data_IF_151776210672
#
_entry.id   IF_151776210672
#
_cell.length_a   1.000
_cell.length_b   1.000
_cell.length_c   1.000
_cell.angle_alpha   90.00
_cell.angle_beta   90.00
_cell.angle_gamma   90.00
#
_symmetry.space_group_name_H-M   'P 1'
#
loop_
_entity.id
_entity.type
_entity.pdbx_description
1 polymer ?
#
# COMPACT_ATOMS: atom_id res chain seq x y z
N UNK A 1 -27.25 36.40 -28.45
CA UNK A 1 -26.37 35.79 -28.27
C UNK A 1 -27.02 34.25 -27.44
N UNK A 2 -26.90 33.12 -28.59
CA UNK A 2 -27.71 31.73 -27.70
C UNK A 2 -27.19 31.38 -26.13
N UNK A 3 -27.62 31.37 -25.19
CA UNK A 3 -27.36 31.20 -23.68
C UNK A 3 -25.67 30.37 -23.58
N UNK A 4 -26.12 28.77 -24.23
CA UNK A 4 -24.93 28.10 -23.95
C UNK A 4 -23.47 28.90 -24.79
N UNK A 5 -23.83 29.52 -25.97
CA UNK A 5 -22.57 30.56 -26.21
C UNK A 5 -22.01 31.39 -24.79
N UNK A 6 -22.93 31.90 -24.31
CA UNK A 6 -22.23 33.30 -23.55
C UNK A 6 -21.77 32.37 -22.30
N UNK A 7 -22.26 31.86 -21.83
CA UNK A 7 -21.59 31.03 -20.76
C UNK A 7 -20.18 29.98 -20.93
N UNK A 8 -19.59 29.44 -22.25
CA UNK A 8 -18.73 29.14 -22.94
C UNK A 8 -17.73 30.17 -23.10
N UNK A 9 -18.28 31.38 -23.67
CA UNK A 9 -17.14 32.72 -23.70
C UNK A 9 -16.89 33.52 -22.53
N UNK A 10 -17.78 32.83 -21.31
CA UNK A 10 -17.77 33.57 -20.07
C UNK A 10 -16.67 33.07 -19.44
N UNK A 11 -16.50 31.46 -19.56
CA UNK A 11 -15.73 30.19 -19.27
C UNK A 11 -14.37 30.70 -19.63
N UNK A 12 -14.32 30.26 -21.27
CA UNK A 12 -13.04 31.42 -21.53
C UNK A 12 -12.12 32.05 -20.95
N UNK A 13 -12.69 33.25 -21.00
CA UNK A 13 -12.24 34.66 -20.49
C UNK A 13 -12.08 34.85 -18.88
N UNK A 14 -13.04 33.82 -17.88
CA UNK A 14 -12.51 33.49 -16.49
C UNK A 14 -11.22 33.08 -16.36
N UNK A 15 -11.20 31.70 -17.39
CA UNK A 15 -9.79 30.97 -17.11
C UNK A 15 -8.62 31.74 -17.85
N UNK A 16 -8.77 32.50 -18.72
CA UNK A 16 -7.60 33.56 -19.25
C UNK A 16 -7.25 34.54 -18.16
N UNK A 17 -8.45 35.49 -17.63
CA UNK A 17 -8.08 36.02 -16.58
C UNK A 17 -7.69 35.52 -15.41
N UNK A 18 -7.79 34.35 -15.03
CA UNK A 18 -7.42 33.59 -14.08
C UNK A 18 -5.64 32.70 -14.48
N UNK A 19 -5.53 32.49 -15.05
CA UNK A 19 -4.53 31.62 -15.36
C UNK A 19 -2.96 32.64 -16.66
N UNK A 20 -3.59 33.51 -16.85
CA UNK A 20 -2.65 34.51 -17.68
C UNK A 20 -1.90 35.34 -16.49
N UNK A 21 -0.06 34.93 -16.90
CA UNK A 21 0.63 35.56 -16.11
C UNK A 21 1.22 36.66 -15.70
N UNK A 22 0.64 37.74 -16.85
CA UNK A 22 0.81 38.84 -16.79
C UNK A 22 -0.93 39.98 -15.51
N UNK A 23 -1.37 39.03 -15.81
CA UNK A 23 -2.61 39.79 -15.23
C UNK A 23 -2.36 39.18 -13.44
N UNK A 24 -1.79 37.83 -13.24
CA UNK A 24 -1.74 37.20 -12.46
C UNK A 24 -0.64 38.14 -11.33
N UNK A 25 0.67 38.76 -12.37
CA UNK A 25 1.90 39.38 -11.50
C UNK A 25 1.26 40.73 -11.41
N UNK A 26 0.65 41.08 -11.96
CA UNK A 26 -0.28 42.66 -11.88
C UNK A 26 -1.45 42.65 -10.95
N UNK A 27 -2.17 41.67 -10.64
CA UNK A 27 -3.47 41.93 -9.41
C UNK A 27 -3.03 40.80 -8.40
N UNK A 28 -2.12 39.83 -8.79
CA UNK A 28 -1.91 39.21 -7.54
C UNK A 28 -3.15 38.27 -7.52
N UNK A 29 -3.55 38.13 -6.18
CA UNK A 29 -4.94 37.11 -5.94
C UNK A 29 -6.21 38.01 -5.91
N UNK A 30 -5.98 39.28 -6.02
CA UNK A 30 -7.20 40.46 -6.39
C UNK A 30 -7.71 40.28 -7.34
N UNK A 31 -9.58 39.67 -7.07
CA UNK A 31 -10.27 39.14 -8.08
C UNK A 31 -11.69 40.67 -8.37
N UNK A 32 -11.34 42.03 -7.74
CA UNK A 32 -12.01 43.35 -8.26
C UNK A 32 -12.31 43.47 -9.55
N UNK A 33 -10.51 43.85 -10.47
CA UNK A 33 -10.44 44.08 -11.73
C UNK A 33 -11.00 43.22 -12.60
N UNK A 34 -10.54 41.93 -12.31
CA UNK A 34 -10.81 40.94 -12.94
C UNK A 34 -12.52 40.84 -13.02
N UNK A 35 -13.31 40.87 -11.93
CA UNK A 35 -14.94 41.33 -11.84
C UNK A 35 -14.92 42.43 -12.65
N UNK A 36 -14.44 43.18 -12.67
CA UNK A 36 -15.23 44.62 -13.45
C UNK A 36 -14.59 44.34 -14.93
N UNK A 37 -13.65 43.59 -15.53
CA UNK A 37 -13.46 43.10 -16.89
C UNK A 37 -14.68 42.57 -17.36
N UNK A 38 -15.08 41.33 -16.20
CA UNK A 38 -16.19 40.28 -16.85
C UNK A 38 -17.00 40.92 -16.70
N UNK A 39 -18.00 41.87 -16.22
CA UNK A 39 -19.03 42.83 -16.00
C UNK A 39 -19.22 43.77 -17.19
N UNK A 40 -17.72 44.34 -17.84
CA UNK A 40 -18.13 45.45 -18.85
C UNK A 40 -18.33 44.40 -19.96
N UNK A 41 -17.73 43.29 -20.15
CA UNK A 41 -17.60 42.05 -21.47
C UNK A 41 -19.01 41.44 -21.14
N UNK A 42 -19.99 41.41 -20.20
CA UNK A 42 -21.10 40.74 -20.05
C UNK A 42 -21.92 40.60 -19.47
N UNK A 43 -22.01 41.80 -18.78
CA UNK A 43 -23.04 42.51 -17.86
C UNK A 43 -22.69 42.23 -16.34
N UNK A 44 -22.90 43.25 -15.44
CA UNK A 44 -22.69 43.12 -14.37
C UNK A 44 -23.60 41.83 -13.38
N UNK A 45 -24.65 41.71 -13.70
CA UNK A 45 -26.01 40.73 -13.38
C UNK A 45 -25.62 39.16 -13.65
N UNK A 46 -25.21 39.28 -14.90
CA UNK A 46 -24.23 38.04 -15.49
C UNK A 46 -22.94 37.25 -14.82
N UNK A 47 -22.49 38.24 -15.05
CA UNK A 47 -20.48 38.18 -14.12
C UNK A 47 -20.80 37.78 -12.96
N UNK A 48 -21.78 38.39 -11.64
CA UNK A 48 -21.96 37.90 -10.59
C UNK A 48 -22.47 36.46 -10.29
N UNK A 49 -23.91 36.57 -11.63
CA UNK A 49 -24.46 35.19 -11.58
C UNK A 49 -23.35 33.60 -11.64
N UNK A 50 -22.38 34.19 -12.48
CA UNK A 50 -21.62 33.19 -13.41
C UNK A 50 -20.06 32.85 -12.11
N UNK A 51 -19.54 33.59 -11.38
CA UNK A 51 -18.62 34.00 -9.93
C UNK A 51 -19.32 33.41 -9.23
N UNK A 52 -20.40 33.28 -8.61
CA UNK A 52 -21.38 32.73 -7.41
C UNK A 52 -21.37 31.25 -7.84
N UNK A 53 -22.21 30.84 -8.79
CA UNK A 53 -21.95 29.74 -9.77
C UNK A 53 -20.80 28.88 -9.42
N UNK A 54 -19.61 29.57 -9.85
CA UNK A 54 -17.66 29.28 -9.75
C UNK A 54 -17.39 28.79 -8.70
N UNK A 55 -17.80 29.50 -7.26
CA UNK A 55 -17.69 29.65 -5.61
C UNK A 55 -18.18 28.43 -5.41
N UNK A 56 -19.48 28.55 -5.78
CA UNK A 56 -20.63 27.34 -5.82
C UNK A 56 -19.90 25.65 -5.82
N UNK A 57 -19.39 25.45 -7.17
CA UNK A 57 -19.21 24.76 -7.44
C UNK A 57 -17.74 24.64 -6.68
N UNK A 58 -16.85 25.24 -6.78
CA UNK A 58 -15.49 25.20 -6.05
C UNK A 58 -15.70 24.38 -4.91
N UNK A 59 -16.79 25.08 -3.88
CA UNK A 59 -17.25 25.25 -2.35
C UNK A 59 -17.56 23.73 -1.97
N UNK A 60 -18.53 23.45 -3.84
CA UNK A 60 -18.99 22.19 -3.88
C UNK A 60 -18.30 20.92 -3.66
N UNK A 61 -16.72 21.26 -4.72
CA UNK A 61 -16.09 20.46 -4.86
C UNK A 61 -15.19 20.11 -3.85
N UNK A 62 -14.75 20.93 -2.88
CA UNK A 62 -14.64 21.37 -1.79
C UNK A 62 -15.08 20.39 -0.05
N UNK A 63 -16.28 20.58 -0.67
CA UNK A 63 -17.01 19.82 0.53
C UNK A 63 -17.20 18.31 0.56
N UNK A 64 -17.21 17.61 -0.13
CA UNK A 64 -17.18 16.00 -0.25
C UNK A 64 -15.54 15.44 -0.29
N UNK A 65 -14.85 15.83 0.55
CA UNK A 65 -13.70 15.35 0.91
C UNK A 65 -14.46 14.05 2.24
N UNK A 66 -13.86 12.70 1.14
CA UNK A 66 -14.44 11.61 1.92
C UNK A 66 -13.66 11.25 3.07
N UNK A 67 -14.36 11.47 4.38
CA UNK A 67 -13.87 10.78 5.81
C UNK A 67 -13.64 9.22 5.44
N UNK A 68 -13.01 8.68 5.47
CA UNK A 68 -12.61 7.23 5.98
C UNK A 68 -12.44 7.27 7.29
N UNK A 69 -13.30 6.16 8.00
CA UNK A 69 -13.18 5.49 9.33
C UNK A 69 -12.49 4.21 9.17
N UNK A 70 -11.71 3.65 10.80
CA UNK A 70 -11.87 2.36 10.49
C UNK A 70 -12.57 1.39 9.98
N UNK A 71 -13.93 1.22 10.31
CA UNK A 71 -15.16 0.68 10.22
C UNK A 71 -15.17 0.55 8.68
N UNK A 72 -14.40 1.62 7.80
CA UNK A 72 -15.13 1.39 6.50
C UNK A 72 -13.93 0.30 5.90
N UNK A 73 -12.70 0.49 6.51
CA UNK A 73 -11.42 -0.45 6.49
C UNK A 73 -11.94 -1.61 6.71
N UNK A 74 -12.54 -2.32 7.86
CA UNK A 74 -13.07 -3.34 8.83
C UNK A 74 -14.42 -4.25 7.86
N UNK A 75 -14.65 -3.28 7.32
CA UNK A 75 -16.04 -3.88 6.18
C UNK A 75 -15.62 -4.21 4.82
N UNK A 76 -14.39 -3.56 4.36
CA UNK A 76 -13.81 -4.34 3.10
C UNK A 76 -12.67 -5.68 3.37
N UNK A 77 -12.29 -5.53 4.53
CA UNK A 77 -11.81 -6.55 4.84
C UNK A 77 -12.38 -8.10 4.91
N UNK A 78 -14.06 -7.67 5.53
CA UNK A 78 -14.83 -9.57 5.54
C UNK A 78 -14.92 -9.32 4.21
N UNK A 79 -15.46 -8.33 3.60
CA UNK A 79 -15.86 -8.80 1.98
C UNK A 79 -14.57 -9.31 1.57
N UNK A 80 -13.46 -8.81 1.49
CA UNK A 80 -12.07 -9.69 1.12
C UNK A 80 -12.25 -11.09 1.11
N UNK A 81 -12.50 -11.17 2.80
CA UNK A 81 -12.78 -12.62 3.28
C UNK A 81 -13.61 -13.47 2.68
N UNK A 82 -14.57 -12.52 2.24
CA UNK A 82 -16.15 -13.28 1.67
C UNK A 82 -16.17 -14.00 0.32
N UNK A 83 -14.99 -13.01 -0.40
CA UNK A 83 -15.18 -13.32 -1.78
C UNK A 83 -14.29 -14.50 -2.15
N UNK A 84 -15.25 -15.37 -3.16
CA UNK A 84 -14.12 -16.65 -3.46
C UNK A 84 -12.95 -16.87 -4.50
N UNK A 85 -11.54 -17.13 -3.79
CA UNK A 85 -10.62 -16.61 -4.90
C UNK A 85 -10.93 -17.36 -5.85
N UNK A 86 -11.52 -18.48 -6.20
CA UNK A 86 -11.17 -19.63 -6.89
C UNK A 86 -11.76 -19.32 -8.67
N UNK A 87 -13.22 -18.00 -7.99
CA UNK A 87 -13.81 -17.26 -9.43
C UNK A 87 -13.17 -16.51 -10.04
N UNK A 88 -13.60 -15.94 -11.13
CA UNK A 88 -13.08 -15.25 -11.86
C UNK A 88 -13.23 -13.40 -11.24
N UNK A 89 -14.73 -13.42 -10.80
CA UNK A 89 -15.40 -12.35 -9.90
C UNK A 89 -14.91 -12.32 -8.60
N UNK A 90 -14.63 -13.38 -8.08
CA UNK A 90 -13.98 -12.63 -6.50
C UNK A 90 -12.53 -12.68 -6.65
N UNK A 91 -11.96 -12.79 -7.56
CA UNK A 91 -10.77 -12.47 -7.84
C UNK A 91 -10.73 -11.15 -7.97
N UNK A 92 -11.15 -10.63 -9.11
CA UNK A 92 -11.14 -9.10 -9.58
C UNK A 92 -11.67 -8.34 -8.31
N UNK A 93 -13.39 -8.78 -7.79
CA UNK A 93 -13.44 -8.27 -6.19
C UNK A 93 -12.34 -7.77 -5.31
N UNK A 94 -11.78 -8.84 -4.54
CA UNK A 94 -10.26 -9.13 -4.16
C UNK A 94 -9.44 -7.82 -4.47
N UNK A 95 -9.04 -7.82 -6.09
CA UNK A 95 -8.15 -6.70 -6.18
C UNK A 95 -8.62 -5.74 -5.89
N UNK A 96 -9.63 -5.26 -6.18
CA UNK A 96 -10.37 -3.96 -6.44
C UNK A 96 -10.36 -3.59 -5.06
N UNK A 97 -10.87 -4.09 -3.95
CA UNK A 97 -10.61 -4.32 -2.33
C UNK A 97 -9.20 -3.52 -1.81
N UNK A 98 -7.90 -4.78 -2.20
CA UNK A 98 -7.00 -4.40 -2.39
C UNK A 98 -6.57 -3.02 -2.68
N UNK A 99 -6.69 -2.67 -3.89
CA UNK A 99 -6.50 -0.83 -4.69
C UNK A 99 -7.58 -0.14 -3.74
N UNK A 100 -8.77 -0.39 -3.71
CA UNK A 100 -8.85 0.71 -2.85
C UNK A 100 -8.31 0.86 -1.40
N UNK A 101 -8.12 -0.38 -0.48
CA UNK A 101 -7.20 0.37 0.18
C UNK A 101 -6.36 1.31 0.49
N UNK A 102 -5.00 0.68 -0.87
CA UNK A 102 -3.91 1.56 -0.84
C UNK A 102 -4.40 2.84 -1.09
N UNK A 103 -5.57 2.59 -1.92
CA UNK A 103 -5.48 4.53 -2.92
C UNK A 103 -5.92 5.30 -1.54
N UNK A 104 -6.69 4.59 -0.25
CA UNK A 104 -6.73 5.39 0.80
C UNK A 104 -6.16 6.07 1.51
N UNK A 105 -4.88 4.81 1.80
CA UNK A 105 -3.79 5.16 2.41
C UNK A 105 -2.89 5.82 2.02
N UNK A 106 -2.91 6.05 0.25
CA UNK A 106 -2.04 6.91 -0.12
C UNK A 106 -2.52 8.28 -0.74
N UNK A 107 -3.62 8.55 -0.16
CA UNK A 107 -4.20 9.85 -1.20
C UNK A 107 -4.06 10.85 -0.26
N UNK A 108 -3.11 12.18 -0.75
CA UNK A 108 -3.01 13.21 0.31
C UNK A 108 -4.29 13.98 0.76
N UNK A 109 -5.30 14.07 -0.29
CA UNK A 109 -6.77 14.70 -0.07
C UNK A 109 -7.57 14.01 0.50
N UNK A 110 -7.57 12.49 1.06
CA UNK A 110 -7.94 12.37 2.04
C UNK A 110 -7.38 12.28 3.53
N UNK A 111 -6.18 12.26 3.57
CA UNK A 111 -5.00 12.03 4.63
C UNK A 111 -5.35 13.31 5.43
N UNK A 112 -5.15 14.70 4.47
CA UNK A 112 -4.76 16.18 5.16
C UNK A 112 -5.80 16.59 6.10
N UNK A 113 -7.32 16.30 5.65
CA UNK A 113 -8.59 16.50 5.98
C UNK A 113 -9.19 16.07 7.07
N UNK A 114 -8.41 14.80 8.00
CA UNK A 114 -9.04 14.33 9.18
C UNK A 114 -7.79 14.00 9.87
N UNK A 115 -8.43 14.65 11.21
CA UNK A 115 -7.14 14.35 12.51
C UNK A 115 -6.67 13.00 12.73
N UNK A 116 -7.62 11.78 12.20
CA UNK A 116 -7.79 10.76 13.10
C UNK A 116 -7.45 10.33 11.35
N UNK A 117 -6.72 10.46 10.76
CA UNK A 117 -6.47 9.73 9.42
C UNK A 117 -5.37 8.68 9.66
N UNK A 118 -4.83 8.99 10.71
CA UNK A 118 -3.11 8.42 10.78
C UNK A 118 -4.06 6.91 11.60
N UNK A 119 -5.07 6.81 12.13
CA UNK A 119 -5.79 5.98 12.96
C UNK A 119 -6.51 4.64 11.65
N UNK A 120 -6.63 5.43 10.71
CA UNK A 120 -7.44 4.53 9.55
C UNK A 120 -6.22 4.49 8.88
N UNK A 121 -5.34 4.76 8.42
CA UNK A 121 -4.19 4.47 7.56
C UNK A 121 -3.49 3.56 8.67
N UNK A 122 -3.13 3.17 9.69
CA UNK A 122 -3.04 2.47 10.58
C UNK A 122 -3.61 1.06 10.57
N UNK A 123 -5.02 1.34 10.77
CA UNK A 123 -5.44 0.24 10.06
C UNK A 123 -5.27 -0.33 9.10
N UNK A 124 -5.18 0.46 7.96
CA UNK A 124 -5.24 -0.31 6.89
C UNK A 124 -3.98 -1.08 6.18
N UNK A 125 -2.60 -0.17 7.21
CA UNK A 125 -1.36 -1.19 7.00
C UNK A 125 -1.28 -2.37 7.43
N UNK A 126 -2.06 -2.39 8.84
CA UNK A 126 -2.16 -3.45 9.76
C UNK A 126 -2.97 -4.86 8.91
N UNK A 127 -4.24 -4.41 8.20
CA UNK A 127 -4.86 -5.15 7.67
C UNK A 127 -4.46 -5.50 5.99
N UNK A 128 -3.48 -4.95 5.47
CA UNK A 128 -2.99 -5.10 4.51
C UNK A 128 -2.03 -6.12 4.47
N UNK A 129 -0.97 -5.72 5.64
CA UNK A 129 0.14 -6.89 5.98
C UNK A 129 -0.14 -7.92 7.31
N UNK A 130 -1.43 -8.41 7.37
CA UNK A 130 -1.80 -9.01 8.56
C UNK A 130 -3.12 -9.81 7.95
N UNK A 131 -4.03 -9.55 8.26
CA UNK A 131 -5.03 -10.66 7.80
C UNK A 131 -4.99 -10.49 6.30
N UNK A 132 -5.05 -9.69 5.36
CA UNK A 132 -5.07 -9.67 3.99
C UNK A 132 -4.28 -10.47 3.17
N UNK A 133 -2.75 -10.67 3.95
CA UNK A 133 -1.37 -11.20 3.36
C UNK A 133 -1.67 -12.26 3.40
N UNK A 134 -1.90 -12.90 4.61
CA UNK A 134 -2.27 -14.10 5.20
C UNK A 134 -3.22 -14.87 4.58
N UNK A 135 -4.35 -14.40 3.78
CA UNK A 135 -5.48 -15.13 3.21
C UNK A 135 -5.17 -14.70 1.46
N UNK A 136 -3.94 -13.97 1.39
CA UNK A 136 -3.91 -13.69 -0.37
C UNK A 136 -3.36 -14.73 -1.38
N UNK A 137 -3.72 -14.98 -2.46
CA UNK A 137 -2.74 -15.44 -3.57
C UNK A 137 -1.82 -14.46 -4.16
N UNK A 138 -0.98 -15.46 -5.23
CA UNK A 138 -0.08 -14.54 -5.51
C UNK A 138 0.06 -12.87 -5.95
N UNK A 139 -0.77 -12.74 -7.00
CA UNK A 139 -0.65 -11.72 -7.77
C UNK A 139 -1.76 -10.29 -6.97
N UNK A 140 -2.29 -11.42 -5.76
CA UNK A 140 -3.09 -10.27 -4.50
C UNK A 140 -1.44 -9.57 -3.77
N UNK A 141 -0.71 -10.78 -3.23
CA UNK A 141 0.66 -10.23 -2.50
C UNK A 141 1.34 -9.09 -3.30
N UNK A 142 1.23 -9.10 -4.41
CA UNK A 142 2.31 -8.42 -5.40
C UNK A 142 1.62 -6.73 -4.98
N UNK A 143 0.19 -6.88 -5.41
CA UNK A 143 -0.81 -5.48 -4.87
C UNK A 143 -0.56 -5.12 -3.71
N UNK A 144 -0.68 -5.80 -2.84
CA UNK A 144 -0.68 -5.31 -1.17
C UNK A 144 0.99 -4.88 -1.08
N UNK A 145 2.17 -5.69 -1.83
CA UNK A 145 3.47 -5.02 -1.09
C UNK A 145 3.79 -3.99 -2.15
N UNK A 146 3.96 -3.79 -3.30
CA UNK A 146 3.28 -2.45 -4.12
C UNK A 146 2.22 -1.55 -3.50
N UNK A 147 1.45 -1.74 -2.73
CA UNK A 147 0.69 -0.95 -2.04
C UNK A 147 1.77 -0.21 -0.67
N UNK A 148 2.03 -1.15 0.21
CA UNK A 148 3.12 -1.05 1.24
C UNK A 148 4.21 -0.01 0.97
N UNK A 149 4.89 -0.76 -0.14
CA UNK A 149 5.84 0.55 -0.75
C UNK A 149 5.35 1.89 -0.88
N UNK A 150 4.64 2.03 -1.65
CA UNK A 150 3.63 3.51 -1.79
C UNK A 150 3.52 4.04 -0.59
N UNK A 151 3.21 3.74 0.50
CA UNK A 151 2.65 3.99 1.94
C UNK A 151 3.95 4.84 2.31
N UNK A 152 5.08 3.79 2.23
CA UNK A 152 6.14 3.73 3.19
C UNK A 152 7.20 5.38 2.42
N UNK A 153 6.97 5.75 1.29
CA UNK A 153 7.53 6.91 0.34
C UNK A 153 6.29 8.19 0.89
N UNK A 154 4.80 7.70 0.88
CA UNK A 154 4.19 9.21 1.02
C UNK A 154 4.08 9.54 2.40
N UNK A 155 4.46 10.90 2.27
CA UNK A 155 4.87 11.85 3.11
C UNK A 155 3.15 12.26 3.82
N UNK A 156 2.21 11.89 3.83
CA UNK A 156 0.97 12.17 3.82
C UNK A 156 0.06 11.94 5.41
N UNK A 157 1.36 11.62 6.36
CA UNK A 157 0.26 11.24 7.32
C UNK A 157 0.72 12.29 8.37
N UNK A 158 -0.81 13.13 8.59
CA UNK A 158 -0.71 14.20 9.24
C UNK A 158 -1.25 13.62 11.29
N UNK A 159 -0.70 13.98 12.08
CA UNK A 159 -1.53 13.87 13.45
C UNK A 159 -1.74 15.16 13.92
N UNK A 160 -2.52 15.10 14.91
CA UNK A 160 -3.02 16.30 15.91
C UNK A 160 -3.81 17.61 14.76
N UNK A 161 -4.35 18.13 15.17
CA UNK A 161 -4.80 19.39 14.80
C UNK A 161 -3.77 20.31 13.46
N UNK A 162 -2.37 20.03 13.73
CA UNK A 162 -1.41 21.38 12.96
C UNK A 162 -0.94 20.24 12.23
N UNK A 163 -1.39 18.99 11.82
CA UNK A 163 -1.15 17.93 11.23
C UNK A 163 0.31 18.01 10.59
N UNK A 164 0.94 17.13 12.06
CA UNK A 164 2.68 17.11 12.47
C UNK A 164 2.75 15.77 11.71
N UNK A 165 3.58 15.03 11.09
CA UNK A 165 4.11 14.00 10.51
C UNK A 165 4.19 13.07 11.77
N UNK A 166 3.26 11.61 10.97
CA UNK A 166 3.00 10.66 12.14
C UNK A 166 3.97 9.30 12.26
N UNK A 167 4.89 8.98 13.17
CA UNK A 167 5.75 8.07 13.03
C UNK A 167 4.69 6.99 13.02
N UNK A 168 3.57 6.72 13.58
CA UNK A 168 2.54 5.25 13.82
C UNK A 168 3.08 4.48 12.66
N UNK A 169 2.16 4.99 11.65
CA UNK A 169 1.81 4.09 10.85
C UNK A 169 3.13 3.27 9.85
N UNK A 170 4.19 4.06 10.19
CA UNK A 170 5.44 3.53 10.23
C UNK A 170 5.41 2.18 11.35
N UNK A 171 5.62 2.46 12.01
CA UNK A 171 6.12 1.44 13.13
C UNK A 171 5.08 0.83 12.81
N UNK A 172 3.90 0.51 12.21
CA UNK A 172 2.93 -0.41 11.57
C UNK A 172 3.67 -1.13 10.93
N UNK A 173 3.69 -0.05 9.58
CA UNK A 173 4.26 -1.19 8.66
C UNK A 173 5.38 -2.03 8.56
N UNK A 174 6.75 -1.65 9.31
CA UNK A 174 7.71 -2.19 10.36
C UNK A 174 7.40 -3.28 10.84
N UNK A 175 6.52 -3.06 11.78
CA UNK A 175 6.25 -4.64 12.55
C UNK A 175 6.09 -5.63 11.57
N UNK A 176 4.93 -5.47 10.57
CA UNK A 176 4.50 -6.43 9.99
C UNK A 176 5.49 -6.71 8.93
N UNK A 177 6.09 -5.76 8.67
CA UNK A 177 6.97 -6.22 7.41
C UNK A 177 8.30 -7.30 8.28
N UNK A 178 8.95 -7.14 9.44
CA UNK A 178 9.38 -7.55 9.62
C UNK A 178 9.10 -9.17 10.48
N UNK A 179 7.54 -9.30 10.71
CA UNK A 179 6.88 -10.27 11.15
C UNK A 179 6.98 -10.95 9.74
N UNK A 180 6.30 -10.95 9.28
CA UNK A 180 6.29 -11.41 7.60
C UNK A 180 7.71 -11.87 6.98
N UNK A 181 8.74 -11.24 7.07
CA UNK A 181 9.94 -11.66 6.63
C UNK A 181 10.88 -12.51 8.08
N UNK A 182 10.04 -13.01 9.14
CA UNK A 182 10.26 -13.99 9.96
C UNK A 182 10.07 -15.31 9.94
N UNK A 183 8.82 -14.66 9.49
CA UNK A 183 7.82 -16.54 8.69
C UNK A 183 8.23 -16.94 7.28
N UNK A 184 8.54 -16.02 6.30
CA UNK A 184 9.44 -16.70 5.51
C UNK A 184 10.78 -17.43 5.92
N UNK A 185 11.69 -16.55 6.72
CA UNK A 185 12.97 -17.41 6.61
C UNK A 185 12.65 -18.85 7.61
N UNK A 186 11.46 -18.72 8.88
CA UNK A 186 11.58 -19.81 9.34
C UNK A 186 10.99 -21.02 8.33
N UNK A 187 10.08 -20.97 7.41
CA UNK A 187 9.57 -22.14 6.31
C UNK A 187 10.87 -22.21 5.57
N UNK A 188 12.26 -21.11 5.15
CA UNK A 188 13.05 -21.56 4.68
C UNK A 188 13.79 -22.72 5.19
N UNK A 189 13.87 -22.42 6.87
CA UNK A 189 14.87 -23.31 7.45
C UNK A 189 14.22 -24.42 8.01
N UNK A 190 13.09 -24.57 7.55
CA UNK A 190 12.30 -25.82 7.60
C UNK A 190 12.06 -26.82 6.78
N UNK A 191 12.17 -26.26 5.38
CA UNK A 191 12.43 -26.63 3.57
C UNK A 191 13.59 -27.36 4.01
N UNK A 192 14.86 -26.02 4.40
CA UNK A 192 16.33 -27.09 4.60
C UNK A 192 16.33 -28.19 5.20
N UNK A 193 16.00 -28.31 6.68
CA UNK A 193 16.00 -29.40 7.47
C UNK A 193 15.10 -30.71 6.82
N UNK A 194 13.93 -30.25 6.39
CA UNK A 194 13.25 -31.79 5.65
C UNK A 194 14.25 -32.32 4.60
N UNK A 195 14.67 -31.26 3.80
CA UNK A 195 15.80 -32.01 2.82
C UNK A 195 17.11 -32.41 3.01
N UNK A 196 17.93 -32.16 4.42
CA UNK A 196 18.96 -33.04 5.05
C UNK A 196 18.50 -34.08 5.84
N UNK A 197 16.73 -34.40 6.23
CA UNK A 197 16.78 -35.32 6.82
C UNK A 197 16.45 -36.39 5.46
N UNK A 198 15.90 -35.70 4.94
CA UNK A 198 15.63 -37.02 3.33
C UNK A 198 16.71 -37.31 2.82
N UNK A 199 17.65 -36.80 2.82
CA UNK A 199 19.08 -37.05 2.33
C UNK A 199 19.92 -37.40 3.19
N UNK A 200 20.32 -37.55 4.40
CA UNK A 200 20.34 -38.46 5.73
C UNK A 200 19.96 -39.39 5.61
N UNK A 201 18.73 -39.74 5.80
CA UNK A 201 17.92 -41.14 5.80
C UNK A 201 18.40 -41.92 4.19
N UNK A 202 18.67 -41.05 2.78
CA UNK A 202 18.84 -42.03 1.74
C UNK A 202 20.26 -42.16 2.45
N UNK A 203 21.20 -41.68 2.62
CA UNK A 203 22.32 -42.14 3.13
C UNK A 203 22.79 -43.00 4.21
N UNK A 204 22.28 -43.44 4.73
CA UNK A 204 21.87 -44.67 6.31
C UNK A 204 21.26 -45.88 5.59
N UNK A 205 20.30 -45.42 4.55
CA UNK A 205 19.68 -46.69 3.73
C UNK A 205 20.80 -46.99 2.89
N UNK A 206 21.62 -46.25 2.19
CA UNK A 206 22.81 -46.92 0.96
C UNK A 206 23.50 -47.34 2.34
N UNK A 207 24.09 -47.31 3.25
CA UNK A 207 25.52 -47.43 3.62
C UNK A 207 25.00 -48.95 4.24
N UNK A 208 23.38 -49.13 4.88
CA UNK A 208 22.60 -49.82 5.47
C UNK A 208 22.91 -51.15 3.90
N UNK A 209 22.64 -50.66 2.88
CA UNK A 209 22.55 -51.86 1.65
C UNK A 209 23.80 -52.24 1.62
N UNK A 210 24.97 -51.22 1.53
CA UNK A 210 26.55 -51.73 1.61
C UNK A 210 26.81 -52.71 2.43
N UNK A 211 26.23 -52.54 3.83
CA UNK A 211 26.72 -53.51 4.90
C UNK A 211 26.28 -54.85 4.83
N UNK A 212 24.79 -54.37 3.99
CA UNK A 212 23.95 -56.01 4.02
C UNK A 212 24.18 -57.15 2.61
N UNK A 213 24.98 -56.45 2.25
CA UNK A 213 24.93 -56.94 0.42
C UNK A 213 23.97 -56.84 -0.39
N UNK A 214 23.56 -56.19 -0.50
CA UNK A 214 22.42 -56.42 -1.29
C UNK A 214 21.82 -55.36 -1.80
N UNK A 215 21.92 -55.62 -3.50
CA UNK A 215 21.37 -54.77 -4.26
C UNK A 215 19.55 -54.79 -4.36
N UNK A 216 19.01 -53.82 -3.56
CA UNK A 216 17.60 -53.49 -3.43
C UNK A 216 17.41 -51.65 -4.38
N UNK A 217 16.19 -52.29 -4.89
CA UNK A 217 15.74 -50.93 -5.68
C UNK A 217 15.24 -49.94 -5.12
N UNK A 218 15.54 -48.71 -5.35
CA UNK A 218 14.61 -47.09 -4.69
C UNK A 218 13.54 -46.95 -5.01
N UNK A 219 12.45 -47.12 -4.62
CA UNK A 219 11.53 -46.82 -5.20
C UNK A 219 10.50 -45.51 -3.72
N UNK A 220 10.70 -44.41 -3.45
CA UNK A 220 10.44 -43.52 -2.48
C UNK A 220 9.94 -42.44 -3.07
N UNK A 221 8.49 -42.39 -4.20
CA UNK A 221 7.74 -41.64 -4.18
C UNK A 221 7.40 -40.65 -2.95
N UNK A 222 8.07 -39.84 -2.80
CA UNK A 222 7.28 -37.87 -2.15
C UNK A 222 6.39 -37.70 -3.20
N UNK A 223 5.20 -38.38 -2.66
CA UNK A 223 3.97 -37.28 -2.92
C UNK A 223 3.71 -36.66 -1.88
N UNK A 224 4.47 -35.78 -1.73
CA UNK A 224 3.64 -34.67 -0.93
C UNK A 224 2.11 -33.69 -1.45
N UNK A 225 1.19 -34.41 -0.81
CA UNK A 225 0.06 -33.49 -1.20
C UNK A 225 0.15 -32.23 -1.05
N UNK A 226 -0.09 -31.72 -2.79
CA UNK A 226 -0.13 -30.00 -3.13
C UNK A 226 -1.69 -29.99 -3.20
N UNK A 227 -2.00 -29.82 -1.90
CA UNK A 227 -3.66 -29.32 -1.94
C UNK A 227 -3.97 -28.71 -0.69
N UNK A 228 -3.41 -28.13 -0.18
CA UNK A 228 -4.04 -27.08 0.82
C UNK A 228 -3.71 -25.60 -0.14
N UNK A 229 -4.91 -25.18 -0.88
CA UNK A 229 -5.24 -23.95 -1.67
C UNK A 229 -4.36 -22.60 -0.80
N UNK A 230 -4.40 -22.50 0.16
CA UNK A 230 -4.56 -21.52 1.45
C UNK A 230 -2.59 -21.96 2.09
N UNK A 231 -1.86 -22.94 1.94
CA UNK A 231 -1.05 -22.82 3.03
C UNK A 231 0.51 -22.66 2.08
N UNK A 232 0.35 -21.37 1.60
CA UNK A 232 1.95 -21.66 0.80
C UNK A 232 1.91 -19.41 0.28
N UNK A 233 1.38 -19.29 1.03
CA UNK A 233 2.18 -17.26 0.87
C UNK A 233 3.55 -17.63 1.11
N UNK A 234 3.89 -18.40 1.92
CA UNK A 234 5.55 -18.53 2.38
C UNK A 234 5.69 -19.85 1.31
N UNK A 235 6.97 -19.96 1.03
CA UNK A 235 8.37 -19.54 0.97
C UNK A 235 7.70 -18.36 0.13
N UNK A 236 8.20 -16.82 0.60
CA UNK A 236 7.61 -15.53 -0.57
C UNK A 236 8.90 -15.88 -1.67
N UNK A 237 8.28 -15.46 -3.39
CA UNK A 237 8.80 -15.31 -4.00
C UNK A 237 10.14 -14.03 -4.08
N UNK A 238 11.49 -14.30 -4.45
CA UNK A 238 12.69 -13.74 -3.90
C UNK A 238 12.74 -12.53 -4.05
N UNK A 239 11.99 -11.71 -5.24
CA UNK A 239 11.57 -10.30 -5.67
C UNK A 239 10.67 -9.72 -4.30
N UNK A 240 9.69 -10.48 -3.84
CA UNK A 240 8.95 -10.19 -2.83
C UNK A 240 9.75 -9.64 -1.45
N UNK A 241 10.78 -11.06 -0.87
CA UNK A 241 11.52 -10.87 -0.30
C UNK A 241 12.91 -9.49 0.16
N UNK A 242 13.35 -9.36 -1.18
CA UNK A 242 13.79 -8.32 -1.48
C UNK A 242 12.95 -7.05 -1.39
N UNK A 243 12.04 -7.11 -1.42
CA UNK A 243 11.38 -5.87 -1.48
C UNK A 243 10.84 -5.37 -0.05
N UNK A 244 10.27 -6.53 0.91
CA UNK A 244 10.53 -6.09 2.32
C UNK A 244 11.55 -5.85 3.11
N UNK A 245 13.15 -6.81 2.70
CA UNK A 245 14.06 -5.98 3.08
C UNK A 245 14.50 -4.73 2.86
N UNK A 246 13.71 -4.53 1.58
CA UNK A 246 14.24 -2.47 1.00
C UNK A 246 13.97 -1.80 2.25
N UNK A 247 12.28 -2.45 2.30
CA UNK A 247 11.62 -1.19 3.11
C UNK A 247 12.40 -1.45 4.94
N UNK A 248 12.47 -2.58 4.96
CA UNK A 248 13.14 -2.32 6.28
C UNK A 248 14.72 -1.72 6.65
N UNK A 249 15.23 -1.95 5.73
CA UNK A 249 16.36 -1.02 5.29
C UNK A 249 16.04 0.35 5.36
N UNK A 250 15.36 0.62 4.55
CA UNK A 250 15.01 2.11 4.19
C UNK A 250 14.71 2.86 6.11
N UNK A 251 14.13 1.96 6.90
CA UNK A 251 13.74 2.37 8.13
C UNK A 251 14.91 2.89 9.08
N UNK A 252 16.16 2.32 8.42
CA UNK A 252 17.61 2.73 9.43
C UNK A 252 17.70 4.14 9.26
N UNK A 253 17.15 4.93 7.99
CA UNK A 253 17.42 6.38 7.20
C UNK A 253 16.52 7.06 7.83
N UNK A 254 15.77 6.50 8.93
CA UNK A 254 14.15 7.15 9.30
C UNK A 254 14.49 8.18 9.81
N UNK A 255 13.48 9.30 9.66
CA UNK A 255 13.89 10.84 10.66
C UNK A 255 13.51 10.38 12.42
N UNK A 256 12.88 9.34 12.61
CA UNK A 256 12.08 9.00 13.80
C UNK A 256 13.70 8.33 14.72
N UNK A 257 14.33 8.64 15.10
CA UNK A 257 15.46 7.80 15.95
C UNK A 257 14.85 6.14 16.45
N UNK A 258 13.66 6.49 17.29
CA UNK A 258 12.69 5.01 17.70
C UNK A 258 12.90 4.03 16.69
N UNK A 259 12.36 4.47 14.93
CA UNK A 259 11.82 3.52 14.45
C UNK A 259 13.62 3.32 13.77
N UNK A 260 14.76 3.74 13.68
CA UNK A 260 15.79 3.53 13.08
C UNK A 260 16.47 2.26 14.04
N UNK A 261 16.24 2.63 15.35
CA UNK A 261 16.88 1.36 16.36
C UNK A 261 16.15 0.25 16.22
N UNK A 262 14.52 0.67 16.32
CA UNK A 262 13.93 -0.35 16.46
C UNK A 262 14.53 -1.32 14.25
N UNK A 263 14.39 -0.63 13.50
CA UNK A 263 15.15 -1.58 12.11
C UNK A 263 15.71 -1.97 12.33
N UNK A 264 17.05 -1.62 12.65
CA UNK A 264 18.52 -2.11 13.33
C UNK A 264 18.29 -3.16 14.10
N UNK A 265 17.30 -3.31 15.07
CA UNK A 265 17.78 -4.35 16.29
C UNK A 265 16.91 -5.40 15.08
N UNK A 266 15.56 -5.95 14.32
CA UNK A 266 14.97 -6.35 13.52
C UNK A 266 15.94 -7.05 12.78
N UNK A 267 17.07 -6.25 12.10
CA UNK A 267 18.04 -6.60 10.94
C UNK A 267 18.91 -7.21 11.64
N UNK A 268 19.09 -7.68 12.98
CA UNK A 268 20.38 -8.29 13.48
C UNK A 268 19.59 -8.85 13.79
N UNK A 269 18.17 -9.92 14.37
CA UNK A 269 17.61 -10.33 14.88
C UNK A 269 17.57 -11.56 14.13
N UNK A 270 17.05 -11.10 12.48
CA UNK A 270 17.07 -11.60 11.48
C UNK A 270 18.41 -12.34 10.93
N UNK A 271 19.37 -11.77 10.99
CA UNK A 271 20.58 -12.20 10.88
C UNK A 271 20.98 -12.98 11.15
N UNK A 272 20.45 -13.11 12.81
CA UNK A 272 21.44 -14.01 13.85
C UNK A 272 20.53 -15.57 13.65
N UNK A 273 18.98 -15.48 13.19
CA UNK A 273 18.62 -16.31 12.86
C UNK A 273 19.38 -17.45 11.68
N UNK A 274 19.36 -16.36 10.79
CA UNK A 274 20.25 -17.09 9.35
C UNK A 274 21.56 -17.82 9.87
N UNK A 275 21.86 -17.46 10.83
CA UNK A 275 23.83 -17.74 10.56
C UNK A 275 24.65 -17.27 9.62
N UNK A 276 24.08 -16.49 8.83
CA UNK A 276 24.73 -15.50 7.39
C UNK A 276 23.82 -14.51 7.59
N UNK A 277 23.91 -13.70 6.40
CA UNK A 277 23.90 -12.00 6.53
C UNK A 277 22.23 -12.67 5.92
N UNK A 278 22.06 -12.14 5.85
CA UNK A 278 20.35 -11.92 5.20
C UNK A 278 20.65 -11.84 3.61
N UNK A 279 21.21 -10.68 3.34
CA UNK A 279 21.77 -10.01 1.72
C UNK A 279 22.39 -10.96 0.98
N UNK A 280 22.71 -12.19 1.86
CA UNK A 280 23.42 -13.01 0.77
C UNK A 280 22.59 -14.31 0.59
N UNK A 281 21.54 -14.06 1.06
CA UNK A 281 20.43 -15.37 0.92
C UNK A 281 19.55 -15.29 -0.04
N UNK A 282 19.07 -14.15 -0.94
CA UNK A 282 17.91 -14.05 -1.75
C UNK A 282 19.02 -13.40 -2.93
#
# INVERSE_FOLDING_TARGET
>A
MKRGVKYFLMLAVYAWLRFDLALRLAFKDDWNPRFDFMAGLFGEADARKFLKFRVKLARERKKSVTVIHSKAVETRVDKFLKANPDTKSGRLERRRLVKKLVFWATDSHINENYVESYKTRMTIADALLSTLFSNAIHPEVDLILTGIDKMVFSRSTNLGFRGEPSPLVHDVIMRHVARILFLHLSELMRLRDEKLDKATKIKLIKELQEAKGGKGSLAFSAEANLKDQYQHTFPLPPEQAKLLLAILDHYRFSPWPDSRETAASLKSQLDSLLGLPLDKLL
#
